data_IF_703505611844
#
_entry.id   IF_703505611844
#
_cell.length_a   1.000
_cell.length_b   1.000
_cell.length_c   1.000
_cell.angle_alpha   90.00
_cell.angle_beta   90.00
_cell.angle_gamma   90.00
#
_symmetry.space_group_name_H-M   'P 1'
#
loop_
_entity.id
_entity.type
_entity.pdbx_description
1 polymer ?
#
# COMPACT_ATOMS: atom_id res chain seq x y z
N UNK A 1 7.21 -20.27 3.71
CA UNK A 1 5.94 -18.84 2.61
C UNK A 1 4.96 -18.15 3.06
N UNK A 2 3.86 -19.41 3.31
CA UNK A 2 2.54 -19.11 4.08
C UNK A 2 2.94 -17.84 5.14
N UNK A 3 3.71 -18.58 6.07
CA UNK A 3 3.50 -18.07 7.08
C UNK A 3 4.74 -16.83 7.19
N UNK A 4 5.24 -16.14 6.40
CA UNK A 4 5.45 -15.31 6.42
C UNK A 4 4.68 -14.21 5.50
N UNK A 5 3.55 -14.59 4.54
CA UNK A 5 1.95 -13.89 4.14
C UNK A 5 1.77 -13.78 5.25
N UNK A 6 1.08 -14.47 6.45
CA UNK A 6 0.18 -14.47 7.38
C UNK A 6 0.43 -13.22 8.57
N UNK A 7 2.08 -12.90 8.65
CA UNK A 7 2.81 -12.19 9.45
C UNK A 7 3.14 -11.10 9.17
N UNK A 8 3.19 -10.50 7.94
CA UNK A 8 3.51 -9.33 7.23
C UNK A 8 2.61 -9.02 5.83
N UNK A 9 1.48 -9.64 5.86
CA UNK A 9 0.64 -8.85 4.43
C UNK A 9 -0.13 -8.19 5.36
N UNK A 10 -0.11 -6.94 3.96
CA UNK A 10 -1.06 -5.76 4.26
C UNK A 10 -2.47 -6.00 3.80
N UNK A 11 -3.35 -5.98 4.77
CA UNK A 11 -5.00 -6.52 4.45
C UNK A 11 -5.40 -5.85 2.88
N UNK A 12 -6.04 -6.54 2.32
CA UNK A 12 -6.45 -6.24 0.99
C UNK A 12 -7.12 -4.44 1.25
N UNK A 13 -7.79 -4.47 1.89
CA UNK A 13 -8.90 -3.11 2.33
C UNK A 13 -7.80 -2.31 2.31
N UNK A 14 -6.61 -2.39 2.96
CA UNK A 14 -5.57 -1.27 3.16
C UNK A 14 -5.08 -0.26 1.83
N UNK A 15 -5.09 -1.37 0.64
CA UNK A 15 -4.33 -1.11 -0.78
C UNK A 15 -5.60 -0.55 -1.53
N UNK A 16 -7.02 -1.01 -1.16
CA UNK A 16 -7.70 -0.60 -1.67
C UNK A 16 -8.27 0.85 -0.73
N UNK A 17 -8.19 1.48 0.45
CA UNK A 17 -7.93 3.00 0.74
C UNK A 17 -6.83 3.87 -0.03
N UNK A 18 -5.54 3.40 -0.31
CA UNK A 18 -4.51 4.11 -0.87
C UNK A 18 -5.54 4.22 -2.55
N UNK A 19 -6.09 3.44 -2.95
CA UNK A 19 -6.56 3.38 -4.48
C UNK A 19 -7.79 4.96 -4.17
N UNK A 20 -8.62 4.70 -3.67
CA UNK A 20 -9.89 5.67 -2.88
C UNK A 20 -9.43 6.84 -3.23
N UNK A 21 -7.75 7.25 -1.75
CA UNK A 21 -7.38 8.40 -1.94
C UNK A 21 -7.02 8.76 -3.34
N UNK A 22 -6.57 8.15 -3.83
CA UNK A 22 -5.86 8.69 -5.54
C UNK A 22 -7.16 8.97 -6.18
N UNK A 23 -8.26 8.18 -6.40
CA UNK A 23 -9.40 9.07 -7.35
C UNK A 23 -10.03 10.01 -6.38
N UNK A 24 -9.79 10.60 -5.04
CA UNK A 24 -10.88 11.39 -4.01
C UNK A 24 -10.11 12.98 -4.77
N UNK A 25 -9.11 13.03 -5.05
CA UNK A 25 -8.11 13.92 -5.79
C UNK A 25 -9.02 15.00 -6.37
N UNK A 26 -8.66 16.65 -6.64
CA UNK A 26 -9.22 17.19 -7.28
C UNK A 26 -8.99 16.92 -8.30
N UNK A 27 -9.59 17.54 -9.67
CA UNK A 27 -9.06 17.47 -11.05
C UNK A 27 -8.20 18.18 -11.44
N UNK A 28 -7.31 19.07 -10.52
CA UNK A 28 -6.09 19.78 -10.78
C UNK A 28 -5.27 19.08 -10.15
N UNK A 29 -4.90 17.70 -9.70
CA UNK A 29 -4.11 16.86 -8.99
C UNK A 29 -4.18 15.73 -10.15
N UNK A 30 -3.15 15.28 -10.56
CA UNK A 30 -2.50 13.73 -10.91
C UNK A 30 -1.37 13.44 -9.61
N UNK A 31 -1.94 12.16 -9.44
CA UNK A 31 -1.04 10.88 -9.03
C UNK A 31 -0.85 10.12 -9.85
N UNK A 32 0.39 9.93 -10.19
CA UNK A 32 1.61 9.00 -10.85
C UNK A 32 1.78 7.73 -10.18
N UNK A 33 2.43 7.72 -9.05
CA UNK A 33 2.81 6.56 -7.88
C UNK A 33 2.67 6.70 -6.79
N UNK A 34 1.87 5.40 -6.24
CA UNK A 34 1.60 5.01 -4.90
C UNK A 34 3.28 3.99 -4.56
N UNK A 35 4.12 4.13 -3.79
CA UNK A 35 4.77 3.54 -3.07
C UNK A 35 4.16 2.95 -2.04
N UNK A 36 3.71 1.47 -2.14
CA UNK A 36 2.95 0.86 -0.97
C UNK A 36 3.36 -0.14 -0.28
N UNK A 37 4.14 -0.75 0.96
CA UNK A 37 4.98 -1.41 1.33
C UNK A 37 4.74 -1.68 3.00
N UNK A 38 4.82 -3.14 3.26
CA UNK A 38 4.53 -2.92 4.54
C UNK A 38 5.37 -2.70 5.63
N UNK A 39 5.47 -1.72 6.67
CA UNK A 39 6.27 -1.14 7.42
C UNK A 39 7.12 -2.27 8.50
N UNK A 40 6.71 -3.36 8.73
CA UNK A 40 7.63 -4.56 8.75
C UNK A 40 8.67 -5.65 7.85
N UNK A 41 8.45 -4.47 6.73
CA UNK A 41 9.46 -5.09 5.58
C UNK A 41 10.92 -4.28 5.73
N UNK A 42 11.53 -5.00 7.29
CA UNK A 42 13.29 -4.47 7.49
C UNK A 42 13.91 -4.32 5.94
N UNK A 43 14.39 -3.41 5.65
CA UNK A 43 15.64 -3.69 5.03
C UNK A 43 16.55 -3.78 5.75
N UNK A 44 17.20 -4.90 4.80
CA UNK A 44 18.97 -5.52 4.59
C UNK A 44 20.02 -4.61 5.01
N UNK A 45 20.06 -4.72 6.59
CA UNK A 45 21.41 -4.04 7.07
C UNK A 45 21.96 -5.52 7.48
#
# INVERSE_FOLDING_TARGET
MRALYDRVAIPAGSFARAVVFAMSQPDEVDINEILFRPTAQEYWN
#
